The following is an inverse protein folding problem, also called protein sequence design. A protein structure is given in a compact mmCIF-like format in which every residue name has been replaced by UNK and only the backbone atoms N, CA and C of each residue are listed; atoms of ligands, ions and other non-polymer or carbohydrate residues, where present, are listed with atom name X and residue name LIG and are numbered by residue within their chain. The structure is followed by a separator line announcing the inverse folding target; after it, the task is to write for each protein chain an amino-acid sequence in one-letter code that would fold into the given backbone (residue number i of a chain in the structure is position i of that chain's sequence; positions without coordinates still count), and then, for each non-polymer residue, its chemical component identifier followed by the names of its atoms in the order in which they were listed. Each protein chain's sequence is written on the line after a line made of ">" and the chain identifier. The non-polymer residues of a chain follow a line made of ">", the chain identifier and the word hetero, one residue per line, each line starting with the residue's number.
data_IF_402405565868
#
_entry.id   IF_402405565868
#
_cell.length_a   1.000
_cell.length_b   1.000
_cell.length_c   1.000
_cell.angle_alpha   90.00
_cell.angle_beta   90.00
_cell.angle_gamma   90.00
#
_symmetry.space_group_name_H-M   'P 1'
#
loop_
_entity.id
_entity.type
_entity.pdbx_description
1 polymer ?
#
# COMPACT_ATOMS: atom_id res chain seq x y z
N UNK A 1 12.70 5.59 4.84
CA UNK A 1 11.96 5.35 4.28
C UNK A 1 10.20 5.11 4.26
N UNK A 2 9.94 4.22 5.36
CA UNK A 2 8.59 3.98 5.85
C UNK A 2 7.83 5.99 6.01
N UNK A 3 8.71 6.43 6.57
CA UNK A 3 8.16 7.85 6.98
C UNK A 3 8.37 8.91 5.97
N UNK A 4 8.51 8.73 4.95
CA UNK A 4 8.70 9.69 3.86
C UNK A 4 7.59 9.05 2.90
N UNK A 5 6.85 7.55 2.90
CA UNK A 5 6.14 7.28 1.68
C UNK A 5 4.97 7.27 2.83
N UNK A 6 4.70 7.83 4.06
CA UNK A 6 3.60 7.74 4.31
C UNK A 6 3.01 9.61 4.42
N UNK A 7 3.91 10.25 4.53
CA UNK A 7 3.75 11.74 4.16
C UNK A 7 4.04 12.09 2.20
N UNK A 8 3.32 11.18 1.85
CA UNK A 8 2.93 11.14 0.16
C UNK A 8 2.43 12.04 0.13
N UNK A 9 2.26 13.29 -0.63
CA UNK A 9 0.70 14.23 -0.93
C UNK A 9 -0.02 13.78 -2.25
N UNK A 10 0.85 12.33 -3.16
CA UNK A 10 0.13 12.05 -4.11
C UNK A 10 -0.16 10.57 -4.60
N UNK A 11 -0.25 9.80 -3.59
CA UNK A 11 -0.45 8.71 -3.31
C UNK A 11 -1.17 8.10 -4.84
N UNK A 12 -0.64 6.83 -4.95
CA UNK A 12 -1.34 6.26 -6.54
C UNK A 12 -0.36 6.65 -7.59
N UNK A 13 -0.47 7.64 -7.86
CA UNK A 13 0.52 8.63 -8.71
C UNK A 13 2.25 8.27 -8.72
N UNK A 14 2.22 8.63 -7.17
CA UNK A 14 3.40 8.02 -6.84
C UNK A 14 3.59 6.27 -5.61
N UNK A 15 3.49 5.62 -5.78
CA UNK A 15 3.41 4.28 -5.89
C UNK A 15 4.05 4.05 -4.65
N UNK A 16 3.72 4.47 -3.51
CA UNK A 16 3.77 4.17 -2.39
C UNK A 16 3.24 3.15 -1.60
N UNK A 17 2.21 2.84 -2.14
CA UNK A 17 1.44 1.67 -1.90
C UNK A 17 2.01 0.26 -2.05
N UNK A 18 3.16 0.44 -3.02
CA UNK A 18 3.93 -0.90 -3.65
C UNK A 18 5.25 -0.88 -2.41
N UNK A 19 5.78 0.11 -1.58
CA UNK A 19 6.27 -0.60 -0.70
C UNK A 19 6.03 -1.33 0.65
N UNK A 20 6.26 -2.45 0.45
CA UNK A 20 6.11 -3.37 1.59
C UNK A 20 7.23 -3.60 2.55
N UNK A 21 6.93 -4.62 3.74
CA UNK A 21 8.22 -5.01 4.67
C UNK A 21 9.00 -6.09 4.47
N UNK A 22 9.73 -6.31 4.44
CA UNK A 22 10.67 -7.15 3.89
C UNK A 22 10.94 -8.76 4.48
N UNK A 23 9.84 -8.60 5.68
CA UNK A 23 9.22 -10.00 5.95
C UNK A 23 7.70 -10.57 5.48
N UNK A 24 7.24 -9.49 4.70
CA UNK A 24 5.89 -10.31 3.75
C UNK A 24 4.90 -9.41 4.55
N UNK A 25 5.07 -8.44 5.38
CA UNK A 25 4.28 -7.71 6.18
C UNK A 25 3.74 -6.36 5.42
N UNK A 26 2.40 -6.60 5.34
CA UNK A 26 1.82 -4.90 3.82
C UNK A 26 2.23 -3.79 4.37
N UNK A 27 3.10 -3.66 5.85
CA UNK A 27 3.26 -2.21 6.11
C UNK A 27 2.14 -0.95 6.27
N UNK A 28 2.86 0.16 6.82
CA UNK A 28 1.84 1.32 6.89
C UNK A 28 1.52 2.00 5.61
N UNK A 29 0.30 2.83 5.66
CA UNK A 29 0.14 3.61 4.46
C UNK A 29 -0.14 4.59 4.71
N UNK A 30 -0.28 6.13 4.35
CA UNK A 30 -0.77 7.34 4.68
C UNK A 30 -2.37 7.37 4.35
N UNK A 31 -2.79 6.75 3.47
CA UNK A 31 -3.92 6.53 3.45
C UNK A 31 -4.94 5.27 4.12
N UNK A 32 -4.22 4.53 4.91
CA UNK A 32 -4.56 3.14 6.02
C UNK A 32 -4.44 2.13 4.73
N UNK A 33 -3.94 1.17 6.06
CA UNK A 33 -3.81 0.12 5.71
C UNK A 33 -4.71 -0.91 4.75
N UNK A 34 -6.16 -0.11 4.67
CA UNK A 34 -6.93 -1.44 4.29
C UNK A 34 -7.19 -0.77 2.49
N UNK A 35 -6.77 0.77 2.34
CA UNK A 35 -6.24 1.48 1.00
C UNK A 35 -5.82 0.47 0.45
N UNK A 36 -4.19 0.71 1.17
CA UNK A 36 -2.98 -0.16 0.60
C UNK A 36 -3.90 -1.56 -0.05
N UNK A 37 -4.41 -2.71 0.85
CA UNK A 37 -4.77 -3.73 0.80
C UNK A 37 -5.21 -3.61 -0.77
N UNK A 38 -6.61 -2.79 -1.34
CA UNK A 38 -7.44 -2.60 -2.14
C UNK A 38 -6.16 -2.28 -3.23
N UNK A 39 -5.42 -1.47 -3.21
CA UNK A 39 -4.42 -0.96 -4.33
C UNK A 39 -3.74 -2.26 -4.81
N UNK A 40 -2.97 -2.88 -3.77
CA UNK A 40 -2.40 -3.82 -4.19
C UNK A 40 -3.35 -4.92 -5.10
N UNK A 41 -4.79 -5.18 -4.35
CA UNK A 41 -5.34 -6.29 -5.05
C UNK A 41 -5.94 -5.80 -6.51
N UNK A 42 -6.22 -5.03 -6.96
CA UNK A 42 -6.31 -3.75 -7.84
C UNK A 42 -5.62 -4.14 -9.08
N UNK A 43 -4.20 -4.42 -8.49
CA UNK A 43 -3.22 -4.51 -9.20
C UNK A 43 -2.40 -5.77 -9.07
N UNK A 44 -3.33 -6.86 -9.02
CA UNK A 44 -3.31 -8.27 -8.67
C UNK A 44 -1.80 -8.43 -7.92
N UNK A 45 -1.59 -8.22 -7.05
CA UNK A 45 -0.48 -8.39 -6.11
C UNK A 45 -0.66 -9.18 -5.22
N UNK A 46 -1.89 -8.89 -4.47
CA UNK A 46 -3.00 -9.45 -3.36
C UNK A 46 -4.38 -10.16 -4.10
N UNK A 47 -4.76 -11.17 -3.30
CA UNK A 47 -6.00 -11.51 -3.58
C UNK A 47 -7.46 -10.18 -3.25
N UNK A 48 -8.08 -10.39 -4.46
CA UNK A 48 -9.33 -9.65 -3.80
C UNK A 48 -10.02 -9.90 -2.72
N UNK A 49 -10.13 -9.05 -1.86
CA UNK A 49 -10.99 -9.36 -0.75
C UNK A 49 -12.69 -10.03 -0.82
N UNK A 50 -12.67 -11.52 -0.49
CA UNK A 50 -13.94 -11.82 -1.21
C UNK A 50 -15.52 -11.21 -0.93
N UNK A 51 -15.53 -10.31 0.30
CA UNK A 51 -16.44 -9.33 0.89
C UNK A 51 -16.05 -8.57 1.50
#
# INVERSE_FOLDING_TARGET
>A
VGMAMGANPLPVVVPCHRVVESDGGIGGFGGGVATKRRLLALEGVLPEPLF
#
